data_IF_516652996176
#
_entry.id   IF_516652996176
#
_cell.length_a   1.000
_cell.length_b   1.000
_cell.length_c   1.000
_cell.angle_alpha   90.00
_cell.angle_beta   90.00
_cell.angle_gamma   90.00
#
_symmetry.space_group_name_H-M   'P 1'
#
loop_
_entity.id
_entity.type
_entity.pdbx_description
1 polymer ?
#
# COMPACT_ATOMS: atom_id res chain seq x y z
N UNK A 1 3.25 18.14 5.92
CA UNK A 1 2.22 18.46 4.91
C UNK A 1 2.36 17.06 4.03
N UNK A 2 1.59 15.65 4.08
CA UNK A 2 1.47 14.82 2.79
C UNK A 2 1.04 14.98 1.57
N UNK A 3 1.96 14.64 0.44
CA UNK A 3 1.41 14.82 -0.65
C UNK A 3 0.57 13.40 -1.17
N UNK A 4 -0.68 14.01 -1.18
CA UNK A 4 -2.02 12.98 -1.76
C UNK A 4 -1.89 11.98 -2.98
N UNK A 5 -0.93 12.63 -4.30
CA UNK A 5 -1.34 11.98 -5.14
C UNK A 5 0.34 11.44 -5.17
N UNK A 6 1.26 11.47 -4.40
CA UNK A 6 2.25 10.71 -4.51
C UNK A 6 2.67 9.59 -3.37
N UNK A 7 1.95 9.51 -2.33
CA UNK A 7 1.12 8.77 -1.46
C UNK A 7 0.49 7.83 -2.11
N UNK A 8 -0.68 8.04 -2.46
CA UNK A 8 -1.58 7.28 -3.46
C UNK A 8 -0.76 6.22 -4.20
N UNK A 9 -0.02 7.81 -4.76
CA UNK A 9 0.76 6.04 -5.92
C UNK A 9 1.67 5.26 -5.56
N UNK A 10 2.33 5.70 -4.77
CA UNK A 10 3.15 4.71 -3.58
C UNK A 10 2.44 3.38 -3.20
N UNK A 11 1.38 3.79 -2.69
CA UNK A 11 0.73 2.78 -1.78
C UNK A 11 0.25 1.62 -2.92
N UNK A 12 -0.57 1.97 -4.03
CA UNK A 12 -0.60 1.74 -4.95
C UNK A 12 0.34 0.62 -5.83
N UNK A 13 1.49 0.99 -6.08
CA UNK A 13 2.86 0.50 -6.90
C UNK A 13 3.23 -0.28 -6.04
N UNK A 14 3.40 -0.07 -4.51
CA UNK A 14 4.38 -0.86 -3.65
C UNK A 14 3.71 -2.16 -3.52
N UNK A 15 2.60 -2.70 -3.84
CA UNK A 15 1.44 -4.12 -3.65
C UNK A 15 1.62 -4.16 -2.35
N UNK A 16 1.20 -2.96 -1.36
CA UNK A 16 1.02 -3.11 0.24
C UNK A 16 -0.19 -3.45 0.54
N UNK A 17 -1.38 -3.25 -0.53
CA UNK A 17 -2.84 -3.56 -0.78
C UNK A 17 -3.01 -4.20 -1.47
N UNK A 18 -4.73 -4.74 -1.67
CA UNK A 18 -5.10 -5.09 -2.70
C UNK A 18 -6.83 -4.45 -3.07
N UNK A 19 -6.90 -4.14 -3.98
CA UNK A 19 -8.31 -4.18 -3.84
C UNK A 19 -9.54 -5.29 -3.81
N UNK A 20 -10.63 -4.30 -3.07
CA UNK A 20 -11.37 -5.55 -2.30
C UNK A 20 -12.71 -5.81 -3.88
N UNK A 21 -12.45 -4.80 -4.42
CA UNK A 21 -13.94 -4.36 -5.70
C UNK A 21 -15.09 -3.64 -4.65
N UNK A 22 -15.06 -3.72 -3.15
CA UNK A 22 -15.76 -3.01 -2.56
C UNK A 22 -15.87 -1.80 -2.70
N UNK A 23 -17.15 -0.75 -2.53
CA UNK A 23 -16.57 0.82 -2.30
C UNK A 23 -17.61 1.56 -1.11
N UNK A 24 -16.91 2.13 -0.21
CA UNK A 24 -17.93 2.43 0.93
C UNK A 24 -18.86 3.60 0.82
N UNK A 25 -19.91 2.86 1.41
CA UNK A 25 -20.84 3.98 0.98
C UNK A 25 -21.03 5.15 1.83
N UNK A 26 -20.50 6.23 1.19
CA UNK A 26 -20.74 7.65 2.10
C UNK A 26 -21.88 8.21 1.82
N UNK A 27 -22.13 9.41 3.43
CA UNK A 27 -23.13 10.15 2.89
C UNK A 27 -23.45 10.89 2.25
N UNK A 28 -22.29 11.91 2.33
CA UNK A 28 -21.42 12.64 0.94
C UNK A 28 -20.12 12.36 0.39
N UNK A 29 -20.10 13.24 -0.83
CA UNK A 29 -18.98 13.29 -1.56
C UNK A 29 -19.09 11.92 -2.95
N UNK A 30 -17.59 11.82 -3.03
CA UNK A 30 -17.54 10.43 -4.22
C UNK A 30 -17.23 9.58 -3.22
N UNK A 31 -17.98 8.26 -3.49
CA UNK A 31 -17.87 7.31 -2.48
C UNK A 31 -16.30 6.79 -2.86
N UNK A 32 -15.55 6.35 -1.57
CA UNK A 32 -14.25 5.99 -1.52
C UNK A 32 -13.78 4.32 -2.12
N UNK A 33 -13.05 3.76 -2.71
CA UNK A 33 -12.85 2.28 -2.79
C UNK A 33 -12.26 1.89 -1.75
N UNK A 34 -12.39 0.52 -0.95
CA UNK A 34 -12.33 -0.66 0.12
C UNK A 34 -10.74 -1.00 -0.23
N UNK A 35 -9.87 -0.85 0.26
CA UNK A 35 -9.00 -2.05 -0.14
C UNK A 35 -8.21 -2.13 1.09
N UNK A 36 -7.21 -4.06 1.07
CA UNK A 36 -7.08 -4.89 2.15
C UNK A 36 -5.89 -4.28 2.23
N UNK A 37 -4.91 -4.72 3.35
CA UNK A 37 -3.38 -4.90 3.72
C UNK A 37 -3.28 -6.48 3.61
N UNK A 38 -2.44 -6.28 2.46
CA UNK A 38 -1.38 -7.74 2.14
C UNK A 38 -0.54 -7.43 3.43
N UNK A 39 -0.94 -8.81 3.99
CA UNK A 39 -0.15 -9.09 5.83
C UNK A 39 1.28 -9.96 5.06
N UNK A 40 1.15 -10.46 3.68
CA UNK A 40 2.17 -11.04 2.94
C UNK A 40 3.05 -10.47 2.79
N UNK A 41 3.02 -9.29 2.63
CA UNK A 41 4.30 -8.34 2.35
C UNK A 41 5.08 -8.39 3.52
N UNK A 42 4.75 -8.49 4.19
CA UNK A 42 5.62 -8.30 5.94
C UNK A 42 6.77 -9.53 5.67
N UNK A 43 6.53 -10.56 5.41
CA UNK A 43 7.15 -11.76 5.13
C UNK A 43 8.06 -12.16 4.06
N UNK A 44 7.32 -11.67 2.52
CA UNK A 44 8.64 -10.98 1.28
C UNK A 44 9.29 -9.84 1.64
N UNK A 45 8.96 -8.92 2.88
CA UNK A 45 9.91 -8.30 2.87
C UNK A 45 11.33 -9.14 3.90
N UNK A 46 10.86 -9.74 4.45
CA UNK A 46 11.62 -10.25 5.46
C UNK A 46 12.31 -11.87 4.84
N UNK A 47 11.87 -12.34 3.70
CA UNK A 47 12.10 -13.21 2.89
C UNK A 47 13.29 -12.62 1.80
N UNK A 48 13.28 -11.25 1.33
CA UNK A 48 13.70 -10.30 0.28
C UNK A 48 15.13 -9.89 0.75
N UNK A 49 15.86 -10.26 2.35
CA UNK A 49 16.66 -10.74 2.47
C UNK A 49 17.35 -8.90 2.42
N UNK A 50 17.66 -8.06 3.21
CA UNK A 50 18.71 -7.09 3.39
C UNK A 50 19.78 -7.23 3.26
N UNK A 51 20.48 -7.34 1.90
CA UNK A 51 21.72 -7.24 1.51
C UNK A 51 22.54 -6.20 2.14
N UNK A 52 22.49 -5.51 3.42
CA UNK A 52 23.35 -4.36 3.79
C UNK A 52 24.91 -4.71 3.11
N UNK A 53 25.20 -4.43 1.74
CA UNK A 53 26.46 -4.71 1.49
C UNK A 53 26.95 -3.17 2.40
N UNK A 54 27.47 -4.13 3.19
CA UNK A 54 28.74 -2.83 3.87
C UNK A 54 29.85 -2.29 2.83
N UNK A 55 29.48 -1.09 2.59
CA UNK A 55 30.40 -0.56 2.06
C UNK A 55 31.87 -0.33 2.93
N UNK A 56 32.91 -0.70 2.35
CA UNK A 56 34.28 -0.51 3.32
C UNK A 56 34.46 0.73 2.40
#
# INVERSE_FOLDING_TARGET
>A
NLHKQNFRRLVENSGLVESTGEIEPQTRGRPAAKFRFRREVLRERLAAGVRISGSR
#
